data_IF_519706605928
#
_entry.id   IF_519706605928
#
_cell.length_a   1.000
_cell.length_b   1.000
_cell.length_c   1.000
_cell.angle_alpha   90.00
_cell.angle_beta   90.00
_cell.angle_gamma   90.00
#
_symmetry.space_group_name_H-M   'P 1'
#
loop_
_entity.id
_entity.type
_entity.pdbx_description
1 polymer ?
#
# COMPACT_ATOMS: atom_id res chain seq x y z
N UNK A 1 -1.78 -9.94 -11.82
CA UNK A 1 -2.37 -9.47 -13.27
C UNK A 1 -0.99 -9.87 -14.14
N UNK A 2 0.06 -9.01 -14.26
CA UNK A 2 0.98 -8.57 -14.95
C UNK A 2 0.96 -10.73 -15.86
N UNK A 3 1.97 -11.39 -15.20
CA UNK A 3 1.88 -12.80 -15.40
C UNK A 3 0.86 -13.28 -16.29
N UNK A 4 -0.88 -12.76 -15.65
CA UNK A 4 -1.78 -13.08 -16.48
C UNK A 4 -2.36 -12.25 -17.47
N UNK A 5 -1.61 -11.08 -17.84
CA UNK A 5 -1.28 -10.57 -19.24
C UNK A 5 -0.61 -11.49 -20.21
N UNK A 6 0.76 -12.13 -19.77
CA UNK A 6 1.78 -12.88 -20.16
C UNK A 6 1.16 -13.39 -21.02
N UNK A 7 0.65 -14.50 -20.02
CA UNK A 7 -0.11 -15.56 -20.32
C UNK A 7 -0.99 -15.92 -21.84
N UNK A 8 -1.51 -14.22 -21.60
CA UNK A 8 -2.81 -14.32 -22.67
C UNK A 8 -2.17 -13.55 -24.13
N UNK A 9 -0.78 -13.23 -23.92
CA UNK A 9 -0.08 -12.44 -25.18
C UNK A 9 -0.49 -11.03 -24.79
N UNK A 10 -0.93 -10.81 -24.09
CA UNK A 10 -1.01 -9.27 -23.65
C UNK A 10 -0.06 -8.54 -23.53
N UNK A 11 0.39 -6.97 -24.26
CA UNK A 11 1.56 -6.56 -23.46
C UNK A 11 0.44 -4.92 -22.86
N UNK A 12 1.30 -4.63 -21.43
CA UNK A 12 1.34 -3.50 -21.31
C UNK A 12 2.02 -2.18 -21.97
N UNK A 13 1.78 -0.97 -22.40
CA UNK A 13 2.33 -0.04 -22.95
C UNK A 13 3.63 0.66 -21.67
N UNK A 14 3.01 0.98 -20.50
CA UNK A 14 3.78 0.90 -19.36
C UNK A 14 3.12 -0.01 -17.99
N UNK A 15 4.26 -0.04 -17.24
CA UNK A 15 4.28 -0.22 -15.70
C UNK A 15 4.30 0.70 -14.88
N UNK A 16 3.54 1.20 -13.86
CA UNK A 16 4.04 2.36 -12.77
C UNK A 16 3.77 1.48 -11.23
N UNK A 17 4.17 2.57 -10.57
CA UNK A 17 4.38 2.02 -8.80
C UNK A 17 4.66 3.16 -8.42
N UNK A 18 3.28 3.46 -7.53
CA UNK A 18 3.16 4.70 -6.74
C UNK A 18 3.95 4.78 -5.71
N UNK A 19 5.56 5.19 -5.49
CA UNK A 19 6.32 5.30 -3.89
C UNK A 19 5.79 6.38 -3.08
N UNK A 20 5.04 6.28 -1.90
CA UNK A 20 5.30 6.59 -0.72
C UNK A 20 6.01 7.23 -0.08
N UNK A 21 7.39 6.81 -0.46
CA UNK A 21 8.96 6.15 0.68
C UNK A 21 8.52 6.09 1.68
N UNK A 22 7.31 5.06 2.14
CA UNK A 22 7.38 4.66 3.26
C UNK A 22 7.10 3.04 3.01
N UNK A 23 6.71 2.68 2.07
CA UNK A 23 6.75 1.13 2.14
C UNK A 23 7.79 0.27 2.98
N UNK A 24 7.75 -0.67 3.52
CA UNK A 24 8.70 -2.15 3.79
C UNK A 24 9.68 -2.19 3.11
N UNK A 25 10.64 -2.62 3.60
CA UNK A 25 12.36 -3.08 2.44
C UNK A 25 11.33 -4.14 1.76
N UNK A 26 10.68 -5.48 2.00
CA UNK A 26 9.99 -6.45 1.48
C UNK A 26 9.52 -5.68 0.07
N UNK A 27 8.31 -4.82 0.26
CA UNK A 27 7.84 -4.37 -0.69
C UNK A 27 9.16 -3.79 -2.09
N UNK A 28 10.04 -2.85 -1.64
CA UNK A 28 11.63 -2.77 -2.67
C UNK A 28 11.65 -3.46 -3.47
N UNK A 29 12.33 -4.67 -2.52
CA UNK A 29 12.93 -5.69 -2.79
C UNK A 29 12.09 -6.69 -3.95
N UNK A 30 10.79 -6.95 -3.40
CA UNK A 30 9.83 -7.60 -4.53
C UNK A 30 9.86 -6.72 -5.73
N UNK A 31 9.35 -5.11 -5.53
CA UNK A 31 9.17 -4.45 -6.87
C UNK A 31 10.77 -4.62 -7.89
N UNK A 32 11.81 -4.56 -7.33
CA UNK A 32 13.53 -4.91 -8.24
C UNK A 32 13.16 -6.24 -8.82
N UNK A 33 12.46 -7.34 -7.83
CA UNK A 33 12.48 -8.37 -8.62
C UNK A 33 11.44 -8.70 -9.89
N UNK A 34 10.71 -7.99 -9.28
CA UNK A 34 9.40 -7.79 -10.47
C UNK A 34 9.68 -7.30 -11.80
N UNK A 35 10.53 -6.16 -11.67
CA UNK A 35 10.91 -5.52 -12.60
C UNK A 35 11.93 -5.95 -13.67
N UNK A 36 12.87 -6.97 -13.25
CA UNK A 36 13.59 -7.81 -13.80
C UNK A 36 13.04 -8.69 -14.83
N UNK A 37 11.62 -9.17 -13.60
CA UNK A 37 11.12 -10.27 -14.54
C UNK A 37 10.39 -9.60 -15.99
N UNK A 38 10.06 -8.49 -16.01
CA UNK A 38 9.03 -7.87 -17.08
C UNK A 38 10.66 -7.72 -17.89
N UNK A 39 11.59 -7.21 -17.78
CA UNK A 39 12.85 -7.10 -18.92
C UNK A 39 12.69 -7.77 -19.24
N UNK A 40 12.96 -9.26 -18.63
CA UNK A 40 13.13 -10.83 -19.30
C UNK A 40 12.03 -11.07 -20.15
N UNK A 41 10.83 -11.13 -19.95
CA UNK A 41 9.73 -11.24 -21.14
C UNK A 41 9.61 -10.35 -21.95
N UNK A 42 10.05 -9.15 -21.67
CA UNK A 42 9.83 -8.61 -22.79
C UNK A 42 8.79 -6.72 -22.19
N UNK A 43 8.26 -7.03 -21.39
CA UNK A 43 7.30 -5.76 -20.81
C UNK A 43 8.19 -5.05 -20.73
N UNK A 44 7.97 -3.41 -20.61
CA UNK A 44 8.37 -2.48 -20.21
C UNK A 44 9.03 -2.50 -18.78
N UNK A 45 9.73 -1.76 -18.45
CA UNK A 45 10.58 -1.23 -17.11
C UNK A 45 9.31 -0.96 -15.94
N UNK A 46 9.23 -1.19 -14.88
CA UNK A 46 8.34 -0.67 -14.15
C UNK A 46 8.61 0.78 -13.91
N UNK A 47 7.87 2.09 -13.82
CA UNK A 47 8.24 3.44 -13.66
C UNK A 47 7.70 3.47 -12.32
N UNK A 48 8.84 4.10 -11.29
CA UNK A 48 8.22 4.69 -9.89
C UNK A 48 8.17 5.98 -10.09
N UNK A 49 6.77 6.22 -9.63
CA UNK A 49 5.74 7.85 -9.39
C UNK A 49 6.28 8.04 -8.12
N UNK A 50 6.85 9.06 -7.90
CA UNK A 50 6.57 9.38 -6.52
C UNK A 50 5.89 10.70 -6.41
N UNK A 51 5.38 10.94 -5.01
CA UNK A 51 4.07 11.90 -4.78
C UNK A 51 4.90 13.30 -5.14
N UNK A 52 3.14 14.21 -4.52
CA UNK A 52 3.37 15.69 -5.26
C UNK A 52 4.51 15.90 -4.66
N UNK A 53 5.46 16.54 -5.67
CA UNK A 53 6.29 17.28 -5.28
C UNK A 53 6.20 18.84 -5.27
N UNK A 54 5.91 19.55 -4.49
CA UNK A 54 6.64 21.13 -3.92
C UNK A 54 7.75 20.86 -4.60
N UNK A 55 8.12 21.71 -5.32
CA UNK A 55 9.96 21.56 -5.54
C UNK A 55 10.83 21.93 -4.34
N UNK A 56 10.03 21.97 -3.03
CA UNK A 56 10.96 22.35 -1.88
C UNK A 56 11.06 21.31 -0.88
N UNK A 57 10.40 20.21 -0.91
CA UNK A 57 10.35 19.14 -0.49
C UNK A 57 11.48 18.13 -1.08
N UNK A 58 12.68 18.24 -0.90
CA UNK A 58 13.83 17.48 -1.62
C UNK A 58 13.68 16.15 -0.97
N UNK A 59 13.03 15.72 -0.17
CA UNK A 59 13.39 14.00 0.04
C UNK A 59 11.32 13.49 -0.45
N UNK A 60 10.59 13.73 -1.20
CA UNK A 60 8.48 13.68 -1.20
C UNK A 60 8.59 12.53 -0.39
N UNK A 61 8.16 12.11 0.49
CA UNK A 61 8.01 11.21 1.38
C UNK A 61 6.48 11.09 2.11
N UNK A 62 5.71 10.48 2.68
CA UNK A 62 4.95 10.92 3.05
C UNK A 62 5.33 11.08 4.39
N UNK A 63 6.48 9.89 5.02
CA UNK A 63 6.35 10.07 6.42
C UNK A 63 7.01 11.69 6.74
N UNK A 64 7.74 12.08 5.73
CA UNK A 64 8.40 13.26 6.20
C UNK A 64 7.12 14.15 6.49
N UNK A 65 6.08 14.15 5.30
CA UNK A 65 5.11 15.37 4.92
C UNK A 65 4.49 15.19 6.76
N UNK A 66 4.02 14.03 7.53
CA UNK A 66 3.57 13.82 8.73
C UNK A 66 4.70 13.84 9.10
N UNK A 67 5.48 13.60 9.58
CA UNK A 67 6.46 14.75 10.66
C UNK A 67 6.97 16.14 10.73
N UNK A 68 6.83 16.91 9.33
CA UNK A 68 6.83 18.05 9.25
C UNK A 68 6.02 18.83 9.34
N UNK A 69 4.81 18.41 9.44
CA UNK A 69 3.14 18.71 9.68
C UNK A 69 2.39 18.79 10.81
N UNK A 70 3.46 17.62 11.92
CA UNK A 70 3.05 17.21 13.09
C UNK A 70 1.47 16.43 12.79
N UNK A 71 1.10 15.88 12.25
CA UNK A 71 0.17 15.04 11.48
C UNK A 71 -0.17 13.78 11.37
N UNK A 72 -1.03 12.48 11.24
CA UNK A 72 -0.78 11.42 11.36
C UNK A 72 -1.62 11.35 9.76
N UNK A 73 -1.38 9.80 8.79
CA UNK A 73 -1.81 9.54 7.53
C UNK A 73 -3.43 9.64 7.69
N UNK A 74 -4.27 10.49 7.17
CA UNK A 74 -5.93 10.36 7.47
C UNK A 74 -6.46 9.06 6.71
N UNK A 75 -7.19 8.95 7.35
CA UNK A 75 -8.39 7.57 6.64
C UNK A 75 -9.72 8.07 7.43
N UNK A 76 -10.47 8.87 7.14
CA UNK A 76 -11.90 9.05 7.91
C UNK A 76 -12.86 8.76 6.70
N UNK A 77 -14.25 8.54 7.21
CA UNK A 77 -15.27 8.21 6.04
C UNK A 77 -15.02 7.43 4.96
N UNK A 78 -14.45 6.59 5.01
CA UNK A 78 -14.12 5.53 3.21
C UNK A 78 -13.06 6.14 2.57
N UNK A 79 -12.28 8.09 3.01
CA UNK A 79 -11.61 8.19 2.38
C UNK A 79 -10.52 8.14 2.54
N UNK A 80 -9.34 8.03 1.60
CA UNK A 80 -8.05 7.79 2.20
C UNK A 80 -6.63 9.19 1.53
N UNK A 81 -6.98 10.05 2.33
CA UNK A 81 -6.03 11.45 2.19
C UNK A 81 -5.02 11.34 1.47
N UNK A 82 -4.21 10.25 1.97
CA UNK A 82 -2.87 9.80 1.85
C UNK A 82 -2.37 8.80 0.58
N UNK A 83 -3.53 8.26 0.11
CA UNK A 83 -3.69 7.45 -1.43
C UNK A 83 -3.77 8.33 -2.02
N UNK A 84 -4.85 9.22 -1.90
CA UNK A 84 -5.66 9.87 -3.36
C UNK A 84 -3.80 10.85 -3.28
N UNK A 85 -3.41 11.20 -2.54
CA UNK A 85 -2.11 12.65 -3.02
C UNK A 85 -0.81 11.91 -2.99
N UNK A 86 -0.64 10.20 -2.81
CA UNK A 86 0.61 9.77 -2.80
C UNK A 86 0.70 8.33 -3.35
N UNK A 87 -0.69 8.18 -4.08
CA UNK A 87 -1.03 7.11 -5.15
C UNK A 87 -1.45 7.15 -6.36
N UNK A 88 -2.76 8.29 -5.89
CA UNK A 88 -3.34 8.46 -7.62
C UNK A 88 -2.98 9.97 -8.13
N UNK A 89 -2.75 10.65 -7.40
CA UNK A 89 -2.14 12.02 -8.10
C UNK A 89 -0.73 11.83 -9.05
N UNK A 90 0.04 10.80 -8.78
CA UNK A 90 1.14 10.70 -9.55
C UNK A 90 0.86 9.66 -10.82
N UNK A 91 0.08 8.90 -10.45
CA UNK A 91 -0.72 8.13 -11.49
C UNK A 91 -1.25 8.88 -12.51
N UNK A 92 -2.75 10.17 -12.42
CA UNK A 92 -2.81 10.67 -13.16
C UNK A 92 -2.09 11.91 -13.95
N UNK A 93 -1.11 12.32 -13.52
CA UNK A 93 -0.01 13.22 -14.03
C UNK A 93 0.71 12.28 -14.58
N UNK A 94 0.91 10.93 -14.74
CA UNK A 94 2.18 10.23 -15.73
C UNK A 94 0.76 9.94 -16.66
N UNK A 95 -0.13 9.34 -17.05
CA UNK A 95 -0.97 9.75 -17.92
C UNK A 95 -1.31 10.72 -18.55
N UNK A 96 -0.96 12.00 -17.55
CA UNK A 96 -1.03 13.27 -18.65
C UNK A 96 0.05 13.62 -19.57
N UNK A 97 1.13 12.74 -18.80
CA UNK A 97 2.57 12.89 -19.76
C UNK A 97 2.24 12.11 -20.76
N UNK A 98 2.16 10.75 -20.22
CA UNK A 98 2.05 9.70 -21.06
C UNK A 98 1.13 9.83 -22.49
N UNK A 99 -0.26 10.23 -22.40
CA UNK A 99 -1.12 10.87 -23.48
C UNK A 99 -0.65 12.00 -24.41
N UNK A 100 0.21 13.31 -23.55
CA UNK A 100 0.84 14.05 -24.56
C UNK A 100 1.90 13.78 -25.22
N UNK A 101 3.20 12.93 -25.02
CA UNK A 101 4.08 12.17 -25.18
C UNK A 101 3.57 11.29 -26.68
N UNK A 102 2.62 10.37 -26.42
CA UNK A 102 2.21 9.68 -27.61
C UNK A 102 0.69 9.97 -28.27
N UNK A 103 0.67 11.53 -28.37
CA UNK A 103 -0.06 11.84 -28.98
C UNK A 103 -1.97 11.92 -29.45
N UNK A 104 -2.07 11.24 -27.80
CA UNK A 104 -3.62 10.55 -27.35
C UNK A 104 -4.06 11.40 -26.37
N UNK A 105 -5.67 11.24 -26.19
CA UNK A 105 -6.52 11.88 -25.68
C UNK A 105 -6.39 10.90 -24.15
N UNK A 106 -6.67 11.64 -23.17
CA UNK A 106 -6.60 10.53 -22.22
C UNK A 106 -7.64 9.83 -21.97
N UNK A 107 -8.88 9.74 -22.34
CA UNK A 107 -10.05 8.97 -22.22
C UNK A 107 -9.47 7.69 -23.57
N UNK A 108 -8.39 7.71 -24.12
CA UNK A 108 -8.32 6.42 -24.69
C UNK A 108 -7.20 5.61 -24.02
N UNK A 109 -6.48 6.21 -22.52
CA UNK A 109 -6.16 5.43 -21.73
C UNK A 109 -6.49 4.50 -20.73
N UNK A 110 -5.91 3.42 -21.41
CA UNK A 110 -6.61 1.94 -20.47
C UNK A 110 -5.98 1.80 -19.35
N UNK A 111 -6.16 1.88 -17.59
CA UNK A 111 -5.49 1.45 -16.56
C UNK A 111 -6.16 0.13 -16.20
N UNK A 112 -5.37 -0.56 -16.02
CA UNK A 112 -5.36 -1.73 -15.69
C UNK A 112 -5.28 -1.76 -14.23
N UNK A 113 -6.67 -2.11 -13.32
CA UNK A 113 -6.03 -2.38 -11.78
C UNK A 113 -6.53 -3.85 -11.31
N UNK A 114 -5.71 -4.30 -11.00
CA UNK A 114 -5.31 -5.87 -9.97
C UNK A 114 -6.17 -5.73 -8.74
N UNK A 115 -7.74 -5.54 -9.15
CA UNK A 115 -8.47 -6.51 -7.73
C UNK A 115 -9.24 -7.53 -8.34
N UNK A 116 -8.89 -8.66 -7.58
CA UNK A 116 -8.84 -9.93 -7.97
C UNK A 116 -10.87 -10.45 -8.29
N UNK A 117 -10.95 -11.53 -8.12
CA UNK A 117 -12.48 -12.32 -7.89
C UNK A 117 -12.96 -12.09 -6.49
N UNK A 118 -12.18 -11.93 -5.47
CA UNK A 118 -12.60 -11.59 -4.66
C UNK A 118 -12.83 -10.43 -3.67
N UNK A 119 -12.63 -9.27 -4.54
CA UNK A 119 -13.08 -8.29 -4.14
C UNK A 119 -13.99 -7.44 -4.76
N UNK A 120 -15.03 -8.39 -5.49
CA UNK A 120 -16.20 -7.46 -6.15
C UNK A 120 -16.63 -6.49 -6.08
N UNK A 121 -16.99 -5.69 -4.18
CA UNK A 121 -17.30 -4.45 -3.56
C UNK A 121 -16.22 -3.42 -4.59
N UNK A 122 -14.75 -3.50 -4.86
CA UNK A 122 -14.15 -2.75 -5.11
C UNK A 122 -14.13 -2.41 -6.33
N UNK A 123 -14.24 -3.33 -7.33
CA UNK A 123 -14.75 -3.36 -8.37
C UNK A 123 -15.94 -2.76 -8.74
N UNK A 124 -17.20 -3.32 -7.65
CA UNK A 124 -18.36 -2.17 -8.90
C UNK A 124 -17.94 -0.90 -8.02
N UNK A 125 -17.55 -0.70 -6.69
CA UNK A 125 -16.97 0.92 -6.33
C UNK A 125 -16.44 1.65 -7.53
N UNK A 126 -15.16 1.43 -8.49
CA UNK A 126 -14.58 1.53 -9.12
C UNK A 126 -15.55 1.53 -10.57
N UNK A 127 -16.42 0.70 -10.99
CA UNK A 127 -16.98 1.30 -12.01
C UNK A 127 -18.52 2.49 -12.00
N UNK A 128 -18.26 2.43 -10.71
CA UNK A 128 -19.34 3.37 -10.42
C UNK A 128 -19.03 4.89 -10.65
N UNK A 129 -17.72 4.96 -10.41
CA UNK A 129 -17.20 6.20 -10.53
C UNK A 129 -16.42 6.87 -11.78
N UNK A 130 -16.80 5.24 -12.40
CA UNK A 130 -16.10 5.78 -14.22
C UNK A 130 -16.30 7.21 -14.70
N UNK A 131 -17.86 7.38 -14.51
CA UNK A 131 -17.81 9.11 -15.05
C UNK A 131 -16.77 10.11 -14.75
N UNK A 132 -16.18 9.99 -13.48
CA UNK A 132 -15.56 11.15 -12.98
C UNK A 132 -13.86 11.35 -13.48
N UNK A 133 -13.82 10.14 -14.04
CA UNK A 133 -12.50 9.69 -14.47
C UNK A 133 -12.06 9.91 -16.00
N UNK A 134 -10.71 10.29 -16.27
CA UNK A 134 -10.15 10.67 -16.82
C UNK A 134 -9.87 9.57 -18.26
N UNK A 135 -9.82 8.60 -17.75
CA UNK A 135 -8.67 7.31 -18.30
C UNK A 135 -10.05 6.37 -18.06
N UNK A 136 -9.95 5.55 -18.94
CA UNK A 136 -10.73 4.02 -18.77
C UNK A 136 -10.66 3.44 -17.94
N UNK A 137 -10.93 2.56 -16.77
CA UNK A 137 -10.05 1.18 -15.67
C UNK A 137 -11.09 -0.23 -15.98
N UNK A 138 -10.26 -1.11 -16.39
CA UNK A 138 -10.96 -2.54 -16.22
C UNK A 138 -9.56 -3.32 -15.38
N UNK A 139 -10.48 -4.50 -14.89
CA UNK A 139 -10.46 -5.63 -13.81
C UNK A 139 -9.99 -6.23 -14.26
N UNK A 140 -8.57 -6.98 -15.14
CA UNK A 140 -8.55 -8.35 -15.76
C UNK A 140 -8.62 -9.30 -15.05
N UNK A 141 -8.16 -9.14 -13.08
CA UNK A 141 -8.71 -9.67 -12.18
C UNK A 141 -9.43 -10.87 -12.38
N UNK A 142 -10.53 -9.56 -12.14
CA UNK A 142 -11.85 -9.57 -11.79
C UNK A 142 -12.61 -10.60 -12.98
N UNK A 143 -12.47 -9.97 -14.21
CA UNK A 143 -12.70 -10.23 -15.61
C UNK A 143 -12.27 -12.12 -16.10
N UNK A 144 -11.28 -12.17 -15.57
CA UNK A 144 -10.84 -13.37 -15.32
C UNK A 144 -11.11 -14.96 -14.55
N UNK A 145 -12.01 -14.04 -13.63
CA UNK A 145 -12.81 -14.89 -12.49
C UNK A 145 -11.35 -15.58 -11.58
N UNK A 146 -9.96 -14.80 -11.21
CA UNK A 146 -8.69 -15.15 -10.86
C UNK A 146 -9.29 -14.19 -9.66
N UNK A 147 -9.16 -15.76 -8.15
CA UNK A 147 -9.07 -15.56 -7.34
C UNK A 147 -7.52 -14.94 -6.35
N UNK A 148 -7.43 -14.87 -5.36
CA UNK A 148 -6.30 -14.68 -4.43
C UNK A 148 -5.38 -16.15 -4.42
N UNK A 149 -6.09 -17.16 -4.89
CA UNK A 149 -5.01 -18.48 -5.10
C UNK A 149 -4.88 -18.30 -6.28
N UNK A 150 -5.73 -18.29 -7.21
CA UNK A 150 -5.11 -18.41 -8.88
C UNK A 150 -3.95 -16.88 -9.11
N UNK A 151 -4.05 -15.99 -8.51
CA UNK A 151 -2.99 -15.21 -8.05
C UNK A 151 -1.40 -15.79 -7.72
N UNK A 152 -1.84 -16.39 -6.45
CA UNK A 152 -0.60 -17.08 -5.93
C UNK A 152 0.24 -18.29 -7.10
N UNK A 153 -0.23 -18.98 -7.50
CA UNK A 153 -0.12 -20.02 -8.41
C UNK A 153 0.14 -19.30 -9.37
N UNK A 154 0.18 -18.28 -10.06
CA UNK A 154 0.47 -17.66 -11.38
C UNK A 154 1.71 -16.80 -10.84
N UNK A 155 1.52 -16.48 -9.91
CA UNK A 155 3.13 -15.76 -9.25
C UNK A 155 4.25 -16.83 -9.03
N UNK A 156 3.94 -18.31 -8.86
CA UNK A 156 4.91 -18.90 -8.71
C UNK A 156 4.84 -20.36 -9.99
N UNK A 157 4.06 -19.90 -10.56
CA UNK A 157 4.32 -20.58 -12.40
C UNK A 157 5.18 -19.68 -12.93
N UNK A 158 5.64 -18.20 -12.56
CA UNK A 158 6.21 -17.10 -13.03
C UNK A 158 7.65 -17.35 -12.78
N UNK A 159 8.05 -17.89 -11.43
CA UNK A 159 8.86 -18.25 -10.10
C UNK A 159 9.57 -16.98 -9.68
N UNK A 160 8.22 -15.96 -10.01
CA UNK A 160 8.70 -14.72 -8.42
C UNK A 160 8.30 -15.44 -6.98
N UNK A 161 8.92 -14.68 -6.10
CA UNK A 161 8.38 -15.02 -4.94
C UNK A 161 7.31 -14.17 -4.52
N UNK A 162 6.03 -15.14 -3.35
CA UNK A 162 5.23 -14.56 -3.12
C UNK A 162 5.45 -13.23 -2.29
N UNK A 163 4.78 -11.79 -2.30
CA UNK A 163 5.11 -10.61 -1.39
C UNK A 163 4.25 -10.89 -0.72
N UNK A 164 4.82 -9.94 0.36
CA UNK A 164 4.12 -9.78 1.57
C UNK A 164 3.37 -8.28 1.07
N UNK A 165 2.31 -8.30 2.05
CA UNK A 165 1.39 -7.26 2.11
C UNK A 165 2.07 -5.74 1.77
N UNK A 166 1.79 -4.69 0.46
CA UNK A 166 2.16 -3.93 0.40
C UNK A 166 1.78 -2.74 0.98
N UNK A 167 2.48 -2.11 1.99
CA UNK A 167 1.33 -1.07 2.86
C UNK A 167 2.57 -0.03 3.55
N UNK A 168 2.76 1.01 3.82
CA UNK A 168 3.40 1.80 4.47
C UNK A 168 3.88 1.47 5.66
N UNK A 169 4.74 1.41 6.82
CA UNK A 169 5.39 0.31 7.95
C UNK A 169 4.24 1.22 8.65
N UNK A 170 3.85 2.66 8.50
CA UNK A 170 3.18 3.72 9.85
C UNK A 170 1.65 3.62 8.91
N UNK A 171 1.24 2.67 8.36
CA UNK A 171 -0.33 2.47 7.79
C UNK A 171 -1.49 2.69 8.66
N UNK A 172 -2.25 3.51 8.94
CA UNK A 172 -3.29 3.32 9.66
C UNK A 172 -4.08 2.38 9.72
N UNK A 173 -4.30 1.37 8.58
CA UNK A 173 -4.75 0.21 8.33
C UNK A 173 -4.12 -0.93 8.79
N UNK A 174 -2.92 -0.82 9.35
CA UNK A 174 -2.54 -2.12 9.97
C UNK A 174 -3.33 -2.57 10.83
N UNK A 175 -3.28 -4.05 10.49
CA UNK A 175 -3.90 -4.81 11.72
C UNK A 175 -2.93 -4.99 12.80
N UNK A 176 -3.39 -5.61 14.13
CA UNK A 176 -2.77 -5.65 15.67
C UNK A 176 -1.23 -6.53 15.15
N UNK A 177 -1.61 -7.81 14.56
CA UNK A 177 -0.48 -9.01 13.98
C UNK A 177 0.19 -7.87 12.98
N UNK A 178 0.41 -7.09 12.38
CA UNK A 178 1.26 -6.73 11.38
C UNK A 178 2.16 -5.76 12.14
N UNK A 179 1.88 -5.08 13.26
CA UNK A 179 2.30 -4.34 13.94
C UNK A 179 3.27 -5.33 15.03
N UNK A 180 2.87 -5.67 15.18
CA UNK A 180 3.95 -7.05 15.91
C UNK A 180 4.98 -7.67 15.22
N UNK A 181 4.46 -8.01 14.22
CA UNK A 181 5.24 -8.30 13.16
C UNK A 181 6.46 -7.37 12.12
N UNK A 182 6.05 -6.22 12.19
CA UNK A 182 6.93 -5.08 12.08
C UNK A 182 7.78 -4.59 13.37
N UNK A 183 7.45 -5.05 14.41
CA UNK A 183 7.79 -4.88 15.64
C UNK A 183 9.43 -5.70 15.62
N UNK A 184 8.76 -7.20 14.73
CA UNK A 184 10.21 -8.13 15.41
C UNK A 184 11.06 -8.21 14.16
N UNK A 185 10.46 -7.70 12.81
CA UNK A 185 11.05 -8.02 10.98
C UNK A 185 12.11 -6.04 11.58
N UNK A 186 10.97 -4.93 11.84
CA UNK A 186 11.92 -4.23 11.20
C UNK A 186 11.20 -2.97 12.68
N UNK A 187 12.08 -3.24 13.81
CA UNK A 187 11.57 -2.47 15.12
C UNK A 187 12.54 -0.87 14.90
N UNK A 188 13.45 -0.78 13.96
CA UNK A 188 13.82 0.65 13.10
C UNK A 188 12.64 1.23 12.59
N UNK A 189 12.05 0.62 11.51
CA UNK A 189 10.96 1.60 11.37
C UNK A 189 9.64 1.45 12.51
N UNK A 190 9.77 0.59 12.99
CA UNK A 190 8.55 0.70 14.50
C UNK A 190 8.69 1.90 15.15
N UNK A 191 9.79 1.99 15.68
CA UNK A 191 10.15 3.39 16.24
C UNK A 191 9.81 5.01 15.42
N UNK A 192 10.28 4.77 14.18
CA UNK A 192 10.18 5.97 13.26
C UNK A 192 8.44 6.11 13.32
N UNK A 193 8.00 4.96 13.17
CA UNK A 193 5.91 4.98 13.24
C UNK A 193 5.57 5.91 14.49
N UNK A 194 6.40 5.25 15.89
CA UNK A 194 5.79 5.61 17.15
C UNK A 194 6.03 7.07 17.40
N UNK A 195 7.21 7.81 16.47
CA UNK A 195 8.01 8.72 16.70
C UNK A 195 6.99 9.98 16.19
N UNK A 196 6.51 9.50 14.84
CA UNK A 196 5.29 10.12 13.90
C UNK A 196 4.26 10.19 14.86
N UNK A 197 3.56 9.26 15.59
CA UNK A 197 2.31 9.22 16.09
C UNK A 197 2.27 10.21 17.66
N UNK A 198 3.79 10.26 18.13
CA UNK A 198 4.02 11.00 19.32
C UNK A 198 4.02 12.03 19.07
N UNK A 199 4.67 13.19 18.07
CA UNK A 199 4.69 14.17 17.45
C UNK A 199 3.20 14.95 17.42
N UNK A 200 2.45 13.98 16.47
CA UNK A 200 1.10 14.47 16.24
C UNK A 200 -0.08 14.20 17.20
N UNK A 201 0.45 13.39 18.52
CA UNK A 201 -0.67 13.75 19.37
C UNK A 201 0.20 14.85 20.40
N UNK A 202 1.18 15.12 20.13
CA UNK A 202 1.42 16.20 21.03
C UNK A 202 1.13 17.47 20.67
N UNK A 203 0.69 17.25 19.28
CA UNK A 203 0.45 18.53 18.44
C UNK A 203 1.90 19.87 18.19
N UNK A 204 3.23 18.40 18.25
CA UNK A 204 4.23 19.28 17.44
C UNK A 204 3.92 19.52 16.24
N UNK A 205 3.95 20.65 15.71
CA UNK A 205 3.64 20.89 13.86
C UNK A 205 3.18 22.21 13.70
N UNK A 206 2.99 22.47 12.37
CA UNK A 206 2.08 23.73 11.86
C UNK A 206 0.57 22.89 11.83
N UNK A 207 0.32 21.64 11.85
CA UNK A 207 -1.33 21.03 11.18
C UNK A 207 -1.91 21.56 13.08
N UNK A 208 -3.63 21.39 12.73
CA UNK A 208 -4.28 21.25 13.41
C UNK A 208 -3.39 19.67 14.51
N UNK A 209 -4.12 19.95 16.02
CA UNK A 209 -3.90 18.74 16.47
C UNK A 209 -5.00 17.74 16.24
N UNK A 210 -4.30 16.59 16.40
CA UNK A 210 -4.93 15.34 15.54
C UNK A 210 -5.82 15.19 16.98
N UNK A 211 -6.90 14.63 16.62
CA UNK A 211 -8.31 13.80 17.37
C UNK A 211 -8.39 12.83 16.91
N UNK A 212 -7.48 12.11 16.52
CA UNK A 212 -7.21 10.59 16.80
C UNK A 212 -6.53 10.31 17.89
N UNK A 213 -7.34 8.74 17.94
CA UNK A 213 -5.95 8.10 19.44
C UNK A 213 -4.79 7.61 18.91
N UNK A 214 -4.36 7.83 17.86
CA UNK A 214 -3.30 7.39 17.37
C UNK A 214 -3.05 7.46 15.92
N UNK A 215 -2.21 6.22 15.34
CA UNK A 215 -1.54 5.77 13.76
C UNK A 215 -3.14 4.34 13.97
N UNK A 216 -3.46 4.03 14.67
CA UNK A 216 -4.41 2.60 14.88
C UNK A 216 -5.51 3.13 14.61
N UNK A 217 -6.61 2.59 13.64
CA UNK A 217 -8.34 2.61 13.76
C UNK A 217 -8.70 2.83 15.09
N UNK A 218 -9.02 3.75 15.93
CA UNK A 218 -9.38 4.07 16.93
C UNK A 218 -8.55 3.67 18.24
N UNK A 219 -7.25 3.54 18.01
CA UNK A 219 -6.48 3.01 18.74
C UNK A 219 -4.76 3.91 18.44
N UNK A 220 -4.06 4.02 19.74
CA UNK A 220 -2.73 4.19 19.30
C UNK A 220 -1.60 3.27 19.28
N UNK A 221 -0.65 3.36 18.54
CA UNK A 221 0.08 2.10 18.53
C UNK A 221 1.13 1.84 19.60
N UNK A 222 1.77 3.21 19.96
CA UNK A 222 2.19 3.36 21.19
C UNK A 222 1.91 2.46 22.67
N UNK A 223 0.30 3.51 22.83
CA UNK A 223 -0.84 2.70 24.26
C UNK A 223 -0.68 1.58 23.97
N UNK A 224 -1.20 0.41 22.88
CA UNK A 224 -1.12 -0.59 22.85
C UNK A 224 -0.07 -1.74 23.05
N UNK A 225 1.32 -0.85 22.41
CA UNK A 225 2.29 -2.00 22.25
C UNK A 225 2.18 -1.45 23.70
N UNK A 226 2.53 -0.99 24.71
CA UNK A 226 2.50 -1.03 26.27
C UNK A 226 1.48 -1.93 27.16
N UNK A 227 0.44 -2.20 26.25
CA UNK A 227 -0.80 -3.12 27.11
C UNK A 227 -0.39 -4.73 26.29
N UNK A 228 0.20 -4.90 25.46
CA UNK A 228 1.07 -5.81 25.00
C UNK A 228 1.89 -6.69 26.06
N UNK A 229 2.99 -5.20 26.26
CA UNK A 229 4.28 -5.49 26.57
C UNK A 229 3.73 -5.70 28.32
N UNK A 230 2.89 -5.57 29.14
CA UNK A 230 2.61 -5.55 30.36
C UNK A 230 1.95 -6.79 30.56
N UNK A 231 1.11 -7.24 29.72
CA UNK A 231 0.22 -8.68 30.11
C UNK A 231 1.72 -9.66 29.46
N UNK A 232 2.62 -9.67 28.59
CA UNK A 232 3.26 -10.51 28.41
C UNK A 232 4.40 -11.01 29.69
N UNK A 233 4.63 -9.75 30.32
CA UNK A 233 5.22 -9.59 31.49
C UNK A 233 4.67 -10.45 32.51
N UNK A 234 3.38 -10.19 32.88
CA UNK A 234 2.52 -10.65 33.85
C UNK A 234 2.14 -12.35 33.50
N UNK A 235 2.11 -12.61 32.08
CA UNK A 235 1.62 -14.14 31.28
C UNK A 235 2.90 -15.21 32.03
N UNK A 236 1.96 -16.29 32.19
CA UNK A 236 2.60 -17.68 31.90
C UNK A 236 2.98 -17.83 30.67
N UNK A 237 4.80 -18.89 30.49
CA UNK A 237 5.03 -19.23 29.50
C UNK A 237 3.99 -19.73 28.57
N UNK A 238 3.14 -20.80 28.83
CA UNK A 238 2.15 -21.30 28.07
C UNK A 238 1.30 -20.00 27.05
N UNK A 239 0.75 -19.34 28.24
CA UNK A 239 0.02 -18.02 27.88
C UNK A 239 0.56 -16.91 26.64
N UNK A 240 2.10 -16.71 27.27
CA UNK A 240 2.93 -16.16 25.86
C UNK A 240 2.79 -16.74 24.39
N UNK A 241 3.27 -18.11 24.96
CA UNK A 241 2.97 -18.94 23.72
C UNK A 241 1.54 -18.97 22.70
N UNK A 242 0.86 -19.00 23.28
CA UNK A 242 -0.75 -18.70 22.84
C UNK A 242 -1.21 -16.94 22.18
N UNK A 243 -0.18 -16.34 23.38
CA UNK A 243 -0.49 -15.25 22.80
C UNK A 243 0.15 -14.71 21.25
N UNK A 244 1.65 -15.28 21.24
CA UNK A 244 2.17 -15.71 19.91
C UNK A 244 1.29 -16.58 19.23
N UNK A 245 1.22 -17.44 19.42
CA UNK A 245 0.64 -18.20 18.05
C UNK A 245 -0.73 -17.27 17.25
N UNK A 246 -1.19 -16.33 18.36
CA UNK A 246 -2.88 -15.88 18.00
C UNK A 246 -2.36 -14.64 17.29
N UNK A 247 -0.74 -14.46 16.98
CA UNK A 247 -0.42 -12.66 16.57
C UNK A 247 0.20 -13.25 15.31
N UNK A 248 0.62 -14.66 14.94
CA UNK A 248 1.10 -15.20 13.24
C UNK A 248 -0.10 -14.83 12.14
N UNK A 249 -0.15 -14.18 11.85
CA UNK A 249 -0.84 -13.75 10.71
C UNK A 249 -0.85 -14.36 9.43
N UNK A 250 -1.74 -15.24 8.90
CA UNK A 250 -1.20 -16.25 7.87
C UNK A 250 -1.21 -15.25 6.82
N UNK A 251 0.07 -15.43 6.18
CA UNK A 251 0.70 -14.65 5.28
C UNK A 251 0.14 -13.72 4.08
N UNK A 252 -1.61 -13.81 3.83
CA UNK A 252 -2.52 -13.91 2.74
C UNK A 252 -3.43 -13.00 2.85
N UNK A 253 -3.45 -12.48 4.20
CA UNK A 253 -4.40 -10.82 3.90
C UNK A 253 -4.08 -9.71 3.85
N UNK A 254 -4.40 -9.41 2.55
CA UNK A 254 -4.12 -8.26 1.64
C UNK A 254 -5.33 -7.44 1.92
N UNK A 255 -5.62 -6.85 3.01
CA UNK A 255 -6.82 -6.19 3.79
C UNK A 255 -6.67 -4.63 3.26
N UNK A 256 -6.02 -4.23 2.42
CA UNK A 256 -5.44 -2.79 2.24
C UNK A 256 -6.37 -1.95 2.40
N UNK A 257 -7.89 -2.17 1.99
CA UNK A 257 -9.10 -1.36 1.49
C UNK A 257 -10.19 -1.72 2.15
N UNK A 258 -10.66 -2.16 2.94
CA UNK A 258 -11.43 -2.11 4.05
C UNK A 258 -11.55 -0.94 4.31
N UNK A 259 -12.94 -0.12 3.31
CA UNK A 259 -12.74 1.08 3.41
C UNK A 259 -14.90 1.68 4.21
#
# INVERSE_FOLDING_TARGET
MLVGLLERGQRPDAITFADTGGEKPGTYAHITSVNEWCIKVGFPSIEILRGPMPQQILDGSLERECLRLGKLPAKAYGFSSCSDKWKMEPQRRYNAIFAKANGIPQSDIVRLIGFDADEPSRVERGKSMAHKKLCREEYPLYDWGWGREDCVDAIARAGLKQPGKSACFFCPSSKKPEILALRAEHPDLLLRALEMERIALAGEGPAPRTTSKGLGRGFGWATWLAQVDALTESASEDQREKLFASTMVPEIDCGCYDG
#
